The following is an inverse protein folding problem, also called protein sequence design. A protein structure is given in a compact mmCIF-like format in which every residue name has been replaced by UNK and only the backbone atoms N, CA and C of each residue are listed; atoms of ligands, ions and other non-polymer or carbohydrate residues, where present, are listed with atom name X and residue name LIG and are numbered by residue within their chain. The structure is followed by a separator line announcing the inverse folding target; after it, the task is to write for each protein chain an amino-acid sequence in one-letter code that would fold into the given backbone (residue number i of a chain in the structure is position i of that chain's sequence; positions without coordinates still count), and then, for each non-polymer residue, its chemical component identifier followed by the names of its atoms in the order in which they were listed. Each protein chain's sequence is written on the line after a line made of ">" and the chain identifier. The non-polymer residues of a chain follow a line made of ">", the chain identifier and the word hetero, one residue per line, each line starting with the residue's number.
data_IF_610891985989
#
_entry.id   IF_610891985989
#
_cell.length_a   1.000
_cell.length_b   1.000
_cell.length_c   1.000
_cell.angle_alpha   90.00
_cell.angle_beta   90.00
_cell.angle_gamma   90.00
#
_symmetry.space_group_name_H-M   'P 1'
#
loop_
_entity.id
_entity.type
_entity.pdbx_description
1 polymer ?
#
# COMPACT_ATOMS: atom_id res chain seq x y z
N UNK A 1 -2.12 -21.00 -3.73
CA UNK A 1 -1.01 -21.35 -2.26
C UNK A 1 0.66 -22.01 -2.63
N UNK A 2 1.20 -21.83 -4.47
CA UNK A 2 2.28 -22.10 -4.56
C UNK A 2 3.09 -20.87 -4.54
N UNK A 3 2.21 -19.59 -4.72
CA UNK A 3 2.52 -18.00 -4.68
C UNK A 3 3.17 -18.07 -3.46
N UNK A 4 2.55 -18.21 -2.32
CA UNK A 4 2.76 -17.70 -0.62
C UNK A 4 4.33 -18.87 -0.56
N UNK A 5 4.33 -19.77 -1.28
CA UNK A 5 5.10 -20.92 -1.14
C UNK A 5 6.50 -20.34 -1.59
N UNK A 6 6.31 -19.88 -2.51
CA UNK A 6 7.40 -19.31 -3.60
C UNK A 6 7.52 -17.69 -3.07
N UNK A 7 7.16 -16.89 -2.37
CA UNK A 7 7.21 -15.73 -1.85
C UNK A 7 8.57 -16.16 -0.69
N UNK A 8 7.25 -16.79 0.51
CA UNK A 8 8.14 -17.37 1.58
C UNK A 8 10.01 -17.88 1.49
N UNK A 9 10.01 -18.74 0.44
CA UNK A 9 10.93 -19.54 -0.33
C UNK A 9 11.91 -18.44 -0.45
N UNK A 10 11.72 -17.25 -1.27
CA UNK A 10 12.99 -16.23 -1.44
C UNK A 10 13.09 -15.54 0.06
N UNK A 11 12.10 -15.29 0.83
CA UNK A 11 12.54 -14.73 2.04
C UNK A 11 13.58 -15.56 2.84
N UNK A 12 13.11 -16.66 2.62
CA UNK A 12 14.28 -17.53 3.77
C UNK A 12 15.67 -17.32 2.95
N UNK A 13 15.77 -17.72 1.80
CA UNK A 13 17.07 -17.74 0.67
C UNK A 13 17.75 -16.55 0.89
N UNK A 14 17.20 -15.41 1.24
CA UNK A 14 17.48 -14.05 0.82
C UNK A 14 17.85 -13.59 2.19
N UNK A 15 17.21 -14.32 3.07
CA UNK A 15 17.38 -13.80 4.28
C UNK A 15 18.87 -14.77 5.24
N UNK A 16 18.76 -16.44 4.39
CA UNK A 16 20.16 -16.80 5.21
C UNK A 16 21.55 -16.36 4.06
N UNK A 17 21.40 -15.74 3.02
CA UNK A 17 22.33 -15.59 2.28
C UNK A 17 22.75 -14.48 2.88
N UNK A 18 21.73 -13.44 3.21
CA UNK A 18 22.20 -11.93 4.34
C UNK A 18 22.52 -11.83 5.29
N UNK A 19 22.50 -13.29 6.22
CA UNK A 19 23.08 -13.59 7.40
C UNK A 19 24.69 -14.17 7.27
N UNK A 20 24.72 -15.17 5.89
CA UNK A 20 26.76 -15.30 6.23
C UNK A 20 26.81 -14.11 5.29
N UNK A 21 26.75 -12.92 4.28
CA UNK A 21 26.97 -12.03 4.16
C UNK A 21 27.62 -11.18 4.91
N UNK A 22 26.83 -10.90 5.99
CA UNK A 22 26.44 -9.91 7.43
C UNK A 22 27.89 -9.58 7.82
N UNK A 23 28.76 -10.81 7.89
CA UNK A 23 29.78 -11.42 8.87
C UNK A 23 31.09 -11.00 7.92
N UNK A 24 31.38 -10.81 6.54
CA UNK A 24 32.17 -10.47 5.34
C UNK A 24 32.14 -8.74 5.01
N UNK A 25 30.91 -8.55 4.54
CA UNK A 25 30.52 -7.26 3.78
C UNK A 25 29.04 -6.76 4.35
N UNK A 26 29.03 -5.96 5.67
CA UNK A 26 27.20 -5.34 6.09
C UNK A 26 26.63 -4.86 5.12
N UNK A 27 27.45 -4.20 4.16
CA UNK A 27 26.97 -2.78 3.33
C UNK A 27 26.48 -3.96 1.64
N UNK A 28 26.65 -5.39 1.63
CA UNK A 28 26.39 -5.68 0.45
C UNK A 28 25.02 -7.10 1.08
N UNK A 29 24.80 -7.06 2.53
CA UNK A 29 23.99 -8.20 2.88
C UNK A 29 22.41 -6.99 3.01
N UNK A 30 22.91 -6.09 3.28
CA UNK A 30 22.01 -5.12 3.30
C UNK A 30 21.46 -4.15 2.24
N UNK A 31 22.33 -4.03 0.83
CA UNK A 31 21.54 -4.26 -0.57
C UNK A 31 20.52 -5.49 -0.66
N UNK A 32 21.53 -6.72 -0.54
CA UNK A 32 20.96 -8.13 -1.06
C UNK A 32 19.45 -8.14 -0.22
N UNK A 33 19.52 -7.70 1.22
CA UNK A 33 17.75 -7.84 1.70
C UNK A 33 17.24 -6.60 0.93
N UNK A 34 17.60 -5.03 0.61
CA UNK A 34 16.57 -4.21 0.59
C UNK A 34 16.04 -4.74 -1.15
N UNK A 35 17.10 -5.48 -1.85
CA UNK A 35 16.70 -5.54 -3.13
C UNK A 35 16.02 -7.35 -3.18
N UNK A 36 15.73 -7.76 -2.61
CA UNK A 36 14.86 -8.96 -2.31
C UNK A 36 13.95 -8.46 -1.57
N UNK A 37 13.37 -7.74 -1.13
CA UNK A 37 12.40 -7.23 -0.33
C UNK A 37 11.45 -6.08 -1.23
N UNK A 38 11.91 -5.39 -2.03
CA UNK A 38 11.99 -4.63 -3.54
C UNK A 38 11.37 -5.61 -4.52
N UNK A 39 11.92 -6.89 -4.67
CA UNK A 39 11.25 -7.75 -5.71
C UNK A 39 9.69 -8.68 -4.85
N UNK A 40 9.82 -8.98 -3.83
CA UNK A 40 8.93 -9.52 -3.13
C UNK A 40 7.39 -8.46 -2.99
N UNK A 41 7.91 -7.17 -2.63
CA UNK A 41 7.24 -5.98 -3.10
C UNK A 41 6.21 -6.44 -4.04
N UNK A 42 7.24 -5.78 -5.25
CA UNK A 42 6.56 -5.99 -7.05
C UNK A 42 5.88 -7.03 -6.99
N UNK A 43 5.86 -8.52 -6.57
CA UNK A 43 4.63 -9.68 -6.41
C UNK A 43 3.49 -9.79 -5.92
N UNK A 44 3.44 -8.87 -4.32
CA UNK A 44 2.49 -8.57 -3.96
C UNK A 44 1.20 -7.39 -4.44
N UNK A 45 1.97 -6.51 -4.85
CA UNK A 45 1.36 -5.44 -5.98
C UNK A 45 0.23 -6.22 -7.24
N UNK A 46 0.90 -7.18 -7.85
CA UNK A 46 0.11 -7.67 -8.59
C UNK A 46 -1.22 -8.66 -8.09
N UNK A 47 -0.90 -9.03 -7.00
CA UNK A 47 -2.00 -10.09 -6.28
C UNK A 47 -2.94 -8.85 -5.66
N UNK A 48 -3.05 -7.94 -5.31
CA UNK A 48 -3.43 -6.59 -4.76
C UNK A 48 -4.48 -5.84 -5.99
N UNK A 49 -3.89 -5.79 -7.07
CA UNK A 49 -4.22 -5.46 -8.36
C UNK A 49 -5.70 -6.65 -8.75
N UNK A 50 -5.36 -7.80 -9.09
CA UNK A 50 -6.46 -8.54 -8.73
C UNK A 50 -7.53 -8.35 -7.73
N UNK A 51 -6.83 -8.70 -6.75
CA UNK A 51 -8.60 -8.31 -6.00
C UNK A 51 -9.24 -7.02 -6.15
N UNK A 52 -8.21 -5.83 -6.70
CA UNK A 52 -8.82 -4.58 -6.52
C UNK A 52 -9.80 -4.67 -8.02
N UNK A 53 -9.65 -5.52 -9.07
CA UNK A 53 -10.42 -5.45 -10.03
C UNK A 53 -11.54 -6.62 -9.69
N UNK A 54 -11.38 -7.62 -9.17
CA UNK A 54 -12.90 -7.94 -8.42
C UNK A 54 -13.74 -7.62 -7.50
N UNK A 55 -13.12 -6.52 -6.91
CA UNK A 55 -14.01 -5.73 -6.06
C UNK A 55 -14.28 -4.60 -7.10
N UNK A 56 -13.96 -4.05 -7.91
CA UNK A 56 -14.16 -3.08 -9.12
C UNK A 56 -15.54 -4.02 -9.87
N UNK A 57 -15.60 -5.18 -10.00
CA UNK A 57 -16.42 -6.05 -10.19
C UNK A 57 -17.70 -6.25 -9.78
N UNK A 58 -18.16 -5.58 -8.47
CA UNK A 58 -19.21 -6.05 -7.53
C UNK A 58 -20.13 -3.94 -8.26
N UNK A 59 -18.88 -3.62 -8.52
CA UNK A 59 -19.71 -2.02 -8.46
C UNK A 59 -20.45 -1.72 -9.75
N UNK A 60 -20.40 -2.76 -10.57
CA UNK A 60 -21.58 -2.79 -11.78
C UNK A 60 -22.73 -3.16 -11.57
N UNK A 61 -22.98 -3.93 -10.22
CA UNK A 61 -24.29 -4.04 -9.58
C UNK A 61 -24.84 -2.91 -8.64
N UNK A 62 -23.77 -1.75 -8.66
CA UNK A 62 -24.53 -0.65 -7.65
C UNK A 62 -23.90 0.06 -8.25
N UNK A 63 -24.87 1.15 -9.61
CA UNK A 63 -24.17 1.75 -10.11
C UNK A 63 -23.94 3.61 -9.83
N UNK A 64 -24.48 3.53 -8.33
CA UNK A 64 -24.51 4.97 -7.60
C UNK A 64 -23.07 4.85 -6.48
N UNK A 65 -22.44 3.79 -7.14
CA UNK A 65 -21.46 3.15 -5.83
C UNK A 65 -20.42 3.25 -6.35
N UNK A 66 -19.72 3.58 -7.30
CA UNK A 66 -18.64 3.42 -8.40
C UNK A 66 -17.38 4.20 -7.77
N UNK A 67 -18.11 5.37 -7.24
CA UNK A 67 -17.01 6.66 -6.96
C UNK A 67 -17.03 5.88 -5.43
N UNK A 68 -17.58 5.42 -4.89
CA UNK A 68 -17.04 5.26 -3.88
C UNK A 68 -16.79 3.81 -3.27
N UNK A 69 -16.18 3.13 -4.02
CA UNK A 69 -16.24 1.86 -3.89
C UNK A 69 -14.47 2.42 -4.68
N UNK A 70 -14.07 3.10 -5.62
CA UNK A 70 -13.18 3.66 -6.45
C UNK A 70 -12.09 4.20 -5.20
N UNK A 71 -12.81 5.18 -4.79
CA UNK A 71 -12.11 5.97 -3.81
C UNK A 71 -10.99 5.05 -2.47
N UNK A 72 -12.22 3.99 -1.94
CA UNK A 72 -11.68 3.56 -1.02
C UNK A 72 -10.57 2.35 -0.94
N UNK A 73 -10.57 2.06 -2.94
CA UNK A 73 -9.54 1.03 -3.39
C UNK A 73 -8.26 2.34 -3.74
N UNK A 74 -8.53 3.46 -3.91
CA UNK A 74 -7.25 4.70 -4.09
C UNK A 74 -6.50 4.78 -2.75
N UNK A 75 -7.55 4.47 -1.11
CA UNK A 75 -7.28 5.15 -0.22
C UNK A 75 -6.18 3.56 0.18
N UNK A 76 -6.42 2.50 0.11
CA UNK A 76 -6.32 1.34 0.19
C UNK A 76 -4.48 1.06 -0.47
N UNK A 77 -4.43 1.27 -1.69
CA UNK A 77 -3.57 1.73 -2.64
C UNK A 77 -2.24 2.20 -1.85
N UNK A 78 -2.80 3.58 -1.49
CA UNK A 78 -1.64 4.70 -1.09
C UNK A 78 -1.30 4.05 0.26
N UNK A 79 -2.25 3.83 1.05
CA UNK A 79 -1.54 3.29 2.47
C UNK A 79 -0.99 1.80 2.48
N UNK A 80 -1.58 1.18 1.34
CA UNK A 80 -0.21 -0.22 1.45
C UNK A 80 1.36 0.06 0.69
N UNK A 81 1.27 0.97 -0.09
CA UNK A 81 2.23 1.40 -0.68
C UNK A 81 3.21 2.36 0.40
N UNK A 82 2.79 3.17 0.96
CA UNK A 82 3.14 3.79 2.17
C UNK A 82 3.90 3.46 2.99
N UNK A 83 3.55 2.24 3.43
CA UNK A 83 3.50 1.71 4.79
C UNK A 83 4.70 0.66 4.31
N UNK A 84 4.46 -0.31 3.30
CA UNK A 84 5.36 -1.25 3.10
C UNK A 84 7.23 -0.18 3.08
N UNK A 85 6.76 0.60 1.65
CA UNK A 85 7.90 1.62 1.62
C UNK A 85 8.42 2.50 2.80
N UNK A 86 7.97 1.96 4.10
CA UNK A 86 8.36 3.14 5.01
C UNK A 86 9.20 2.23 6.03
N UNK A 87 8.73 0.42 5.57
CA UNK A 87 9.22 -0.46 6.49
C UNK A 87 10.46 -0.90 5.51
N UNK A 88 10.41 -1.04 4.20
CA UNK A 88 11.78 -0.92 4.10
C UNK A 88 12.87 -0.47 4.40
N UNK A 89 12.85 0.76 3.81
CA UNK A 89 13.56 2.12 4.56
C UNK A 89 14.36 2.14 6.19
N UNK A 90 13.43 1.44 6.99
CA UNK A 90 13.80 1.24 8.59
C UNK A 90 14.32 0.33 8.74
N UNK A 91 14.30 -0.94 7.60
CA UNK A 91 15.29 -2.31 7.58
C UNK A 91 16.33 -1.89 6.99
N UNK A 92 16.29 -0.57 5.84
CA UNK A 92 17.44 -0.23 5.89
C UNK A 92 18.15 1.24 6.53
N UNK A 93 17.83 1.15 7.71
CA UNK A 93 17.99 2.22 8.52
C UNK A 93 18.05 4.03 8.70
N UNK A 94 17.21 3.91 7.25
CA UNK A 94 17.00 4.99 6.96
C UNK A 94 15.45 5.61 7.28
N UNK A 95 16.48 5.65 8.95
CA UNK A 95 14.57 6.08 9.39
C UNK A 95 13.51 7.68 9.13
N UNK A 96 14.78 8.48 9.10
CA UNK A 96 14.56 9.97 8.17
C UNK A 96 13.85 9.75 7.35
N UNK A 97 14.04 8.80 6.45
CA UNK A 97 13.36 9.08 4.49
C UNK A 97 12.08 8.28 5.27
N UNK A 98 12.29 6.52 5.96
CA UNK A 98 10.84 5.76 6.19
C UNK A 98 9.84 6.63 6.47
N UNK A 99 9.99 7.73 7.76
CA UNK A 99 9.23 8.82 8.36
C UNK A 99 8.59 10.25 6.58
N UNK A 100 9.04 10.16 6.37
CA UNK A 100 8.81 11.29 5.43
C UNK A 100 7.79 10.36 4.49
N UNK A 101 8.25 9.08 3.70
CA UNK A 101 7.34 8.59 3.30
C UNK A 101 5.69 8.12 4.07
N UNK A 102 6.09 7.90 5.18
CA UNK A 102 4.61 7.69 6.08
C UNK A 102 4.00 8.91 6.21
N UNK A 103 4.05 9.80 7.00
CA UNK A 103 3.69 11.33 6.88
C UNK A 103 3.05 11.81 4.78
N UNK A 104 3.68 11.39 3.80
CA UNK A 104 3.62 11.74 2.52
C UNK A 104 2.00 10.59 1.93
N UNK A 105 2.34 9.36 2.63
CA UNK A 105 1.14 8.79 2.48
C UNK A 105 -0.18 9.26 3.14
N UNK A 106 0.12 9.59 4.49
CA UNK A 106 -1.19 10.07 5.68
C UNK A 106 -2.06 11.55 4.54
N UNK A 107 -0.87 12.23 3.86
CA UNK A 107 -0.84 13.10 3.32
C UNK A 107 -2.08 13.38 2.43
N UNK A 108 -1.46 12.29 1.47
CA UNK A 108 -1.99 11.26 0.03
C UNK A 108 -3.87 11.38 0.41
N UNK A 109 -3.58 10.06 1.17
CA UNK A 109 -5.14 9.68 2.06
C UNK A 109 -6.33 10.76 2.23
N UNK A 110 -5.35 11.89 3.15
CA UNK A 110 -6.49 13.41 3.50
C UNK A 110 -7.21 13.53 2.32
N UNK A 111 -6.03 13.92 1.56
CA UNK A 111 -6.55 14.39 -0.20
C UNK A 111 -7.06 13.94 -0.72
N UNK A 112 -7.36 12.28 -0.77
CA UNK A 112 -8.11 11.92 -1.59
C UNK A 112 -9.55 11.64 -0.83
N UNK A 113 -9.53 11.70 0.45
CA UNK A 113 -10.78 11.06 1.19
C UNK A 113 -11.50 12.75 1.47
N UNK A 114 -10.79 14.14 1.41
CA UNK A 114 -11.68 15.26 1.47
C UNK A 114 -12.60 15.50 0.67
N UNK A 115 -12.61 14.65 -0.71
CA UNK A 115 -13.58 15.37 -1.74
C UNK A 115 -14.91 14.57 -1.85
N UNK A 116 -14.41 13.09 -0.82
CA UNK A 116 -15.57 12.11 -0.58
C UNK A 116 -16.63 13.15 0.57
N UNK A 117 -15.74 13.95 1.82
CA UNK A 117 -16.09 14.19 2.62
C UNK A 117 -17.21 15.66 2.10
N UNK A 118 -17.11 16.28 1.51
CA UNK A 118 -17.14 17.67 1.04
C UNK A 118 -18.41 17.10 0.20
N UNK A 119 -18.61 15.92 -0.66
CA UNK A 119 -20.03 15.49 -1.51
C UNK A 119 -20.62 15.31 -0.23
N UNK A 120 -20.45 14.65 0.72
CA UNK A 120 -21.35 13.57 1.24
C UNK A 120 -22.29 15.05 2.37
N UNK A 121 -21.37 16.13 2.38
CA UNK A 121 -21.63 17.32 3.28
C UNK A 121 -22.79 18.34 2.44
N UNK A 122 -22.72 17.74 1.33
CA UNK A 122 -23.15 18.52 0.52
C UNK A 122 -24.51 18.25 0.48
N UNK A 123 -24.67 16.73 0.31
CA UNK A 123 -25.86 15.35 0.12
C UNK A 123 -26.82 15.62 1.31
N UNK A 124 -26.09 15.63 2.16
CA UNK A 124 -26.72 16.41 3.93
C UNK A 124 -27.39 17.07 3.63
N UNK A 125 -26.59 18.54 3.71
CA UNK A 125 -27.69 19.39 3.35
C UNK A 125 -28.67 20.34 2.78
N UNK A 126 -28.64 19.24 1.55
CA UNK A 126 -29.75 19.08 0.92
C UNK A 126 -31.42 18.14 1.45
N UNK A 127 -30.84 17.27 2.25
CA UNK A 127 -31.72 16.49 3.15
C UNK A 127 -32.28 17.63 3.86
N UNK A 128 -31.92 18.44 4.37
CA UNK A 128 -31.99 19.04 5.51
C UNK A 128 -33.79 19.95 5.36
N UNK A 129 -34.56 19.85 6.09
CA UNK A 129 -36.08 21.02 5.55
C UNK A 129 -35.46 21.90 6.47
N UNK A 130 -35.43 23.21 5.28
CA UNK A 130 -35.01 24.65 6.03
C UNK A 130 -34.12 25.65 5.00
N UNK A 131 -34.25 24.57 4.01
CA UNK A 131 -33.36 26.04 3.37
C UNK A 131 -33.93 26.23 1.10
N UNK A 132 -35.47 26.53 1.66
CA UNK A 132 -35.78 27.17 0.54
C UNK A 132 -36.05 28.35 0.63
#
# INVERSE_FOLDING_TARGET
>A
MDELLRTIGICFLAGFMALLLKERSPSIAMLLTICAAALLLSQLFTSIQLVMGMIQRFSVYLPDMDLYIGTLIKVLMVAFIAETSSHLLKGANQTLMATIVEWSGKIFILMIALPIFYELLQRMLVLLPGTH
#
